data_IF_113841142130
#
_entry.id   IF_113841142130
#
_cell.length_a   1.000
_cell.length_b   1.000
_cell.length_c   1.000
_cell.angle_alpha   90.00
_cell.angle_beta   90.00
_cell.angle_gamma   90.00
#
_symmetry.space_group_name_H-M   'P 1'
#
loop_
_entity.id
_entity.type
_entity.pdbx_description
1 polymer ?
#
# COMPACT_ATOMS: atom_id res chain seq x y z
N UNK A 1 11.81 -5.31 10.65
CA UNK A 1 11.13 -6.79 9.63
C UNK A 1 9.87 -5.81 8.84
N UNK A 2 10.43 -6.04 7.15
CA UNK A 2 9.22 -5.92 6.24
C UNK A 2 8.83 -7.11 5.79
N UNK A 3 7.03 -7.70 6.44
CA UNK A 3 7.08 -8.88 5.54
C UNK A 3 7.36 -8.78 4.19
N UNK A 4 7.17 -10.44 3.69
CA UNK A 4 7.21 -10.31 2.17
C UNK A 4 5.82 -10.15 1.95
N UNK A 5 5.59 -9.64 0.89
CA UNK A 5 4.28 -9.96 0.38
C UNK A 5 3.01 -8.50 1.06
N UNK A 6 3.75 -7.88 1.82
CA UNK A 6 3.43 -6.39 2.46
C UNK A 6 2.26 -5.19 1.75
N UNK A 7 3.55 -4.98 0.66
CA UNK A 7 3.57 -4.05 0.04
C UNK A 7 3.02 -2.70 0.20
N UNK A 8 3.63 -2.36 1.44
CA UNK A 8 4.43 -1.36 2.11
C UNK A 8 5.59 -0.60 2.26
N UNK A 9 6.03 0.45 1.96
CA UNK A 9 7.49 1.08 1.81
C UNK A 9 7.38 2.50 2.44
N UNK A 10 8.99 2.39 3.03
CA UNK A 10 9.11 3.64 3.28
C UNK A 10 9.61 4.67 2.29
N UNK A 11 8.76 6.06 2.07
CA UNK A 11 8.98 7.22 1.55
C UNK A 11 10.61 8.02 1.69
N UNK A 12 11.16 8.90 0.98
CA UNK A 12 11.92 10.15 1.27
C UNK A 12 11.57 11.04 2.45
N UNK A 13 10.19 11.18 2.31
CA UNK A 13 9.32 12.35 3.17
C UNK A 13 9.21 11.75 4.48
N UNK A 14 9.43 10.37 4.88
CA UNK A 14 9.50 10.21 5.73
C UNK A 14 7.74 9.45 6.21
N UNK A 15 7.21 9.35 4.97
CA UNK A 15 5.92 8.33 5.33
C UNK A 15 6.38 6.73 4.83
N UNK A 16 5.08 6.14 5.34
CA UNK A 16 5.20 5.22 4.89
C UNK A 16 3.87 4.52 3.66
N UNK A 17 3.71 4.24 2.65
CA UNK A 17 2.98 4.31 1.28
C UNK A 17 2.72 2.27 1.68
N UNK A 18 1.49 2.07 1.51
CA UNK A 18 0.99 0.52 1.63
C UNK A 18 0.10 0.92 -0.07
N UNK A 19 0.36 -0.32 -0.84
CA UNK A 19 -0.33 -0.63 -2.07
C UNK A 19 -1.35 -1.84 -2.13
N UNK A 20 -2.61 -1.88 -2.29
CA UNK A 20 -3.45 -2.89 -2.34
C UNK A 20 -4.03 -2.52 -4.04
N UNK A 21 -4.20 -4.04 -4.47
CA UNK A 21 -4.95 -4.51 -5.35
C UNK A 21 -6.52 -3.42 -5.34
N UNK A 22 -7.10 -2.65 -5.95
CA UNK A 22 -8.04 -1.89 -6.02
C UNK A 22 -9.24 -2.65 -7.12
N UNK A 23 -8.85 -3.26 -8.02
CA UNK A 23 -9.07 -3.95 -9.01
C UNK A 23 -8.17 -4.62 -10.19
N UNK A 24 -8.98 -4.43 -11.48
CA UNK A 24 -7.77 -4.82 -12.75
C UNK A 24 -8.87 -3.89 -14.09
N UNK A 25 -7.98 -3.56 -15.01
CA UNK A 25 -8.17 -2.77 -15.88
C UNK A 25 -8.79 -3.85 -16.70
N UNK A 26 -9.59 -3.54 -17.66
CA UNK A 26 -10.05 -4.80 -19.20
C UNK A 26 -8.98 -5.58 -19.62
N UNK A 27 -7.58 -4.70 -19.80
CA UNK A 27 -6.70 -5.17 -20.33
C UNK A 27 -5.88 -6.24 -19.31
N UNK A 28 -6.51 -6.64 -18.00
CA UNK A 28 -6.04 -7.57 -17.04
C UNK A 28 -4.65 -6.96 -15.99
N UNK A 29 -4.70 -5.69 -16.38
CA UNK A 29 -3.83 -5.41 -15.07
C UNK A 29 -4.06 -4.49 -13.68
N UNK A 30 -3.54 -4.84 -13.25
CA UNK A 30 -3.87 -4.54 -11.53
C UNK A 30 -3.93 -3.18 -11.67
N UNK A 31 -5.06 -2.46 -11.14
CA UNK A 31 -5.29 -1.32 -10.93
C UNK A 31 -4.89 -1.11 -9.34
N UNK A 32 -4.02 -0.13 -8.74
CA UNK A 32 -3.27 -0.22 -7.03
C UNK A 32 -4.45 1.30 -6.82
N UNK A 33 -4.55 0.61 -5.56
CA UNK A 33 -4.79 1.81 -4.73
C UNK A 33 -3.86 2.20 -3.51
N UNK A 34 -3.78 3.37 -3.18
CA UNK A 34 -3.12 3.78 -2.06
C UNK A 34 -3.07 4.52 -0.83
N UNK A 35 -2.55 3.85 0.17
CA UNK A 35 -2.46 4.26 1.86
C UNK A 35 -1.21 5.48 2.21
N UNK A 36 -1.54 6.50 2.71
CA UNK A 36 -0.61 6.68 3.21
C UNK A 36 -0.73 7.11 5.10
N UNK A 37 0.51 7.12 5.37
CA UNK A 37 0.45 7.76 6.84
C UNK A 37 2.04 7.53 7.48
N UNK A 38 2.10 8.22 8.50
CA UNK A 38 2.82 8.55 9.31
C UNK A 38 3.94 7.05 9.92
N UNK A 39 3.09 6.00 10.24
CA UNK A 39 4.00 4.77 11.19
C UNK A 39 3.46 3.63 10.04
N UNK A 40 4.20 2.49 10.05
CA UNK A 40 4.51 1.53 9.08
C UNK A 40 2.44 0.84 9.52
N UNK A 41 2.80 0.60 11.07
CA UNK A 41 1.71 0.19 11.40
C UNK A 41 0.12 0.99 11.57
N UNK A 42 0.20 1.61 11.40
CA UNK A 42 -1.03 2.62 11.18
C UNK A 42 -1.13 2.45 9.73
N UNK A 43 -0.13 2.69 8.68
CA UNK A 43 -0.50 1.65 7.11
C UNK A 43 -1.36 0.13 7.19
N UNK A 44 -0.43 -0.37 7.63
CA UNK A 44 -0.57 -1.65 7.64
C UNK A 44 -2.81 -2.33 8.42
N UNK A 45 -2.78 -1.57 9.11
CA UNK A 45 -4.11 -1.53 9.94
C UNK A 45 -5.60 -0.92 9.04
N UNK A 46 -5.05 0.34 7.94
CA UNK A 46 -5.88 0.98 7.83
C UNK A 46 -6.92 0.13 6.49
N UNK A 47 -7.77 0.40 6.27
CA UNK A 47 -8.99 -0.37 5.76
C UNK A 47 -8.28 0.21 3.94
N UNK A 48 -8.44 -1.23 2.97
CA UNK A 48 -8.04 -0.93 1.50
C UNK A 48 -9.72 -0.86 1.21
N UNK A 49 -9.52 -0.04 0.57
CA UNK A 49 -10.78 0.65 -0.75
C UNK A 49 -11.33 -0.27 -1.99
#
# INVERSE_FOLDING_TARGET
>A
MSKRGENIYKRKDGRWEGRYIKGRKVDGKIQYGYIYSNSYKTTQNKPKL
#
